data_IF_682347838834
#
_entry.id   IF_682347838834
#
_cell.length_a   1.000
_cell.length_b   1.000
_cell.length_c   1.000
_cell.angle_alpha   90.00
_cell.angle_beta   90.00
_cell.angle_gamma   90.00
#
_symmetry.space_group_name_H-M   'P 1'
#
loop_
_entity.id
_entity.type
_entity.pdbx_description
1 polymer ?
#
# COMPACT_ATOMS: atom_id res chain seq x y z
N UNK A 1 -4.32 -2.26 -2.21
CA UNK A 1 -3.01 -2.60 -1.34
C UNK A 1 -2.54 -3.54 -3.02
N UNK A 2 -1.01 -3.22 -2.69
CA UNK A 2 -0.15 -4.71 -3.07
C UNK A 2 0.67 -4.91 -2.17
N UNK A 3 0.56 -6.50 -2.11
CA UNK A 3 2.26 -7.34 -1.08
C UNK A 3 2.35 -8.20 -1.40
N UNK A 4 3.82 -8.68 -1.22
CA UNK A 4 4.18 -9.63 -1.80
C UNK A 4 6.28 -9.44 -2.13
N UNK A 5 6.81 -9.93 -2.11
CA UNK A 5 8.35 -9.91 -2.91
C UNK A 5 8.33 -9.03 -4.14
N UNK A 6 8.75 -8.13 -3.52
CA UNK A 6 8.89 -6.94 -4.78
C UNK A 6 10.75 -7.21 -5.48
N UNK A 7 11.43 -7.67 -5.14
CA UNK A 7 13.04 -7.83 -5.29
C UNK A 7 13.84 -6.39 -5.37
N UNK A 8 13.24 -5.34 -4.31
CA UNK A 8 13.44 -3.74 -4.38
C UNK A 8 13.81 -3.58 -2.98
N UNK A 9 15.10 -3.11 -2.79
CA UNK A 9 15.64 -2.39 -1.17
C UNK A 9 15.19 -1.25 -1.53
N UNK A 10 14.61 -0.38 -0.72
CA UNK A 10 14.42 0.92 -0.38
C UNK A 10 15.28 1.81 0.75
N UNK A 11 15.88 0.53 1.17
CA UNK A 11 16.48 1.67 2.83
C UNK A 11 15.69 2.19 3.74
N UNK A 12 15.96 3.49 3.92
CA UNK A 12 14.99 4.40 4.65
C UNK A 12 14.42 5.67 3.83
N UNK A 13 14.67 5.72 2.74
CA UNK A 13 14.33 6.74 2.00
C UNK A 13 12.78 6.49 1.90
N UNK A 14 12.25 7.89 1.57
CA UNK A 14 10.76 7.94 1.80
C UNK A 14 10.27 7.78 0.10
N UNK A 15 9.34 7.02 0.60
CA UNK A 15 7.81 6.45 -0.53
C UNK A 15 7.10 7.57 -0.72
N UNK A 16 6.49 8.79 0.20
CA UNK A 16 6.22 9.98 -0.35
C UNK A 16 6.93 10.94 -0.73
N UNK A 17 6.06 12.26 -1.56
CA UNK A 17 7.07 13.40 -1.84
C UNK A 17 6.06 14.27 -0.37
N UNK A 18 7.02 15.22 -0.19
CA UNK A 18 6.59 16.34 0.87
C UNK A 18 6.40 17.62 0.20
N UNK A 19 5.33 18.36 0.48
CA UNK A 19 4.98 19.50 0.12
C UNK A 19 5.88 20.77 -0.04
N UNK A 20 6.24 20.54 1.18
CA UNK A 20 7.97 21.63 1.57
C UNK A 20 9.19 21.24 0.16
N UNK A 21 9.13 19.93 -0.03
CA UNK A 21 10.45 19.93 -1.01
C UNK A 21 9.84 20.39 -2.50
N UNK A 22 8.48 20.05 -2.63
CA UNK A 22 8.07 20.10 -3.79
C UNK A 22 7.96 21.99 -4.35
N UNK A 23 7.40 22.89 -3.08
CA UNK A 23 7.36 24.39 -2.77
C UNK A 23 8.96 25.03 -4.15
N UNK A 24 9.75 24.38 -3.73
CA UNK A 24 11.02 25.24 -4.10
C UNK A 24 10.92 24.99 -5.47
N UNK A 25 9.89 24.32 -6.33
CA UNK A 25 10.27 24.25 -7.89
C UNK A 25 8.95 24.73 -8.23
N UNK A 26 7.68 24.86 -7.98
CA UNK A 26 6.87 25.32 -8.30
C UNK A 26 5.70 26.08 -7.59
N UNK A 27 5.36 27.19 -8.15
CA UNK A 27 4.48 28.41 -7.37
C UNK A 27 3.31 28.60 -7.55
N UNK A 28 2.73 26.83 -7.76
CA UNK A 28 1.35 27.22 -8.01
C UNK A 28 0.71 25.50 -7.98
N UNK A 29 1.17 24.39 -7.12
CA UNK A 29 0.40 23.34 -7.26
C UNK A 29 -0.61 23.56 -6.02
N UNK A 30 -1.61 22.77 -6.35
CA UNK A 30 -3.04 22.56 -5.39
C UNK A 30 -2.08 21.84 -4.18
N UNK A 31 -2.02 22.77 -3.08
CA UNK A 31 -1.39 22.40 -1.39
C UNK A 31 -1.53 20.68 -1.48
N UNK A 32 -0.24 19.89 -2.09
CA UNK A 32 -0.59 18.69 -1.87
C UNK A 32 -0.31 18.19 0.11
N UNK A 33 -1.63 17.91 0.42
CA UNK A 33 -1.77 17.99 1.44
C UNK A 33 -0.88 16.46 2.21
N UNK A 34 0.49 16.28 2.95
CA UNK A 34 1.06 15.23 3.14
C UNK A 34 0.32 14.50 4.35
N UNK A 35 0.38 13.33 3.77
CA UNK A 35 0.07 12.21 4.14
C UNK A 35 0.11 12.29 5.81
N UNK A 36 -0.96 12.07 6.86
CA UNK A 36 -0.67 11.81 8.37
C UNK A 36 -0.25 10.44 8.77
N UNK A 37 1.21 9.78 8.17
CA UNK A 37 1.47 8.78 8.48
C UNK A 37 2.46 8.50 9.28
N UNK A 38 2.87 7.61 9.92
CA UNK A 38 4.19 7.77 10.96
C UNK A 38 5.26 7.41 9.89
N UNK A 39 6.13 7.85 10.90
CA UNK A 39 7.72 7.55 10.12
C UNK A 39 7.99 6.35 9.82
N UNK A 40 8.46 5.96 8.89
CA UNK A 40 9.29 4.73 8.17
C UNK A 40 10.78 4.36 8.48
N UNK A 41 11.17 3.26 9.11
CA UNK A 41 12.32 2.84 9.62
C UNK A 41 12.35 1.49 9.36
N UNK A 42 13.61 0.96 8.77
CA UNK A 42 14.17 -0.81 8.47
C UNK A 42 15.73 -1.54 8.47
N UNK A 43 15.69 -1.98 8.76
CA UNK A 43 16.96 -2.52 9.52
C UNK A 43 17.94 -2.97 7.76
N UNK A 44 17.44 -2.71 6.71
CA UNK A 44 17.34 -2.75 5.68
C UNK A 44 18.39 -1.87 4.86
N UNK A 45 19.56 -0.82 5.05
CA UNK A 45 19.35 0.27 4.65
C UNK A 45 19.86 0.65 3.05
N UNK A 46 20.12 -0.43 2.18
CA UNK A 46 20.48 -0.45 1.05
C UNK A 46 19.45 0.26 0.35
N UNK A 47 19.75 0.81 -0.87
CA UNK A 47 19.11 1.29 -1.92
C UNK A 47 19.34 0.30 -3.23
N UNK A 48 18.68 -0.52 -4.19
CA UNK A 48 18.82 -1.27 -5.19
C UNK A 48 18.41 -0.42 -6.40
N UNK A 49 18.24 -0.60 -7.64
CA UNK A 49 18.12 0.05 -8.42
C UNK A 49 16.16 -0.09 -8.89
N UNK A 50 16.04 -1.53 -8.55
CA UNK A 50 14.74 -1.70 -8.28
C UNK A 50 13.50 -0.87 -7.29
N UNK A 51 14.48 -0.82 -6.27
CA UNK A 51 14.21 0.39 -4.83
C UNK A 51 13.66 1.71 -5.51
N UNK A 52 14.79 1.91 -6.43
CA UNK A 52 14.29 3.50 -6.89
C UNK A 52 13.14 3.43 -8.00
N UNK A 53 12.59 2.74 -8.25
CA UNK A 53 11.58 2.45 -9.53
C UNK A 53 10.60 1.72 -8.15
N UNK A 54 10.35 1.37 -7.12
CA UNK A 54 9.47 0.92 -6.28
C UNK A 54 9.39 2.44 -5.87
N UNK A 55 9.90 3.30 -5.33
CA UNK A 55 9.73 4.51 -4.69
C UNK A 55 9.21 5.40 -5.94
N UNK A 56 9.63 5.59 -7.21
CA UNK A 56 8.85 6.50 -7.97
C UNK A 56 7.94 5.73 -8.29
N UNK A 57 6.85 4.26 -8.40
CA UNK A 57 5.67 4.09 -8.49
C UNK A 57 5.07 4.61 -7.02
N UNK A 58 5.44 4.24 -6.18
CA UNK A 58 5.11 4.98 -4.92
C UNK A 58 4.63 6.30 -5.05
N UNK A 59 5.58 7.19 -5.41
CA UNK A 59 5.15 8.84 -5.58
C UNK A 59 3.82 8.61 -6.81
N UNK A 60 4.12 7.79 -8.00
CA UNK A 60 3.10 7.81 -9.24
C UNK A 60 1.82 7.78 -8.82
N UNK A 61 1.69 6.35 -7.98
CA UNK A 61 0.60 6.32 -7.33
C UNK A 61 -0.25 6.40 -6.44
N UNK A 62 0.47 7.19 -5.66
CA UNK A 62 0.57 7.61 -3.86
C UNK A 62 0.29 6.23 -3.43
N UNK A 63 0.84 5.24 -2.90
CA UNK A 63 1.20 4.26 -2.19
C UNK A 63 1.69 4.78 -1.44
N UNK A 64 1.85 3.96 -0.46
CA UNK A 64 2.85 4.08 0.77
C UNK A 64 3.51 2.48 1.52
N UNK A 65 4.59 2.27 2.11
CA UNK A 65 4.86 1.14 2.34
C UNK A 65 4.87 0.95 3.87
N UNK A 66 3.88 -0.42 4.48
CA UNK A 66 3.43 -0.35 5.50
C UNK A 66 4.72 -0.75 6.24
N UNK A 67 5.54 -1.50 6.16
CA UNK A 67 6.71 -1.93 7.00
C UNK A 67 7.21 -0.78 8.10
N UNK A 68 7.41 -0.99 8.99
CA UNK A 68 8.33 -0.18 9.48
C UNK A 68 7.79 1.03 10.11
N UNK A 69 6.24 0.82 10.04
CA UNK A 69 5.73 2.01 10.38
C UNK A 69 4.45 1.95 11.51
N UNK A 70 4.41 0.57 11.65
CA UNK A 70 3.79 -0.12 12.61
C UNK A 70 4.24 -0.58 14.57
N UNK A 71 3.64 -0.60 15.38
CA UNK A 71 4.50 -0.56 16.53
C UNK A 71 5.19 -1.75 16.79
N UNK A 72 4.78 -2.51 15.99
CA UNK A 72 4.93 -4.48 16.32
C UNK A 72 6.63 -4.84 15.24
N UNK A 73 6.36 -4.16 14.31
CA UNK A 73 7.56 -3.94 13.03
C UNK A 73 7.80 -2.23 12.93
N UNK A 74 8.76 -2.02 13.78
CA UNK A 74 8.96 -0.60 13.91
C UNK A 74 10.28 -0.38 13.47
N UNK A 75 10.73 -1.09 13.51
CA UNK A 75 12.25 -1.31 12.91
C UNK A 75 12.17 -1.96 11.68
N UNK A 76 11.09 -2.52 10.96
CA UNK A 76 10.92 -3.35 9.54
C UNK A 76 12.30 -4.25 9.55
N UNK A 77 12.11 -5.66 10.25
CA UNK A 77 12.78 -6.33 10.54
C UNK A 77 13.01 -7.06 8.58
N UNK A 78 14.20 -7.70 8.55
CA UNK A 78 14.26 -8.43 7.39
C UNK A 78 13.57 -9.23 7.00
N UNK A 79 13.05 -9.10 5.98
CA UNK A 79 12.10 -10.58 5.18
C UNK A 79 12.59 -10.90 4.48
N UNK A 80 13.64 -11.46 4.32
CA UNK A 80 14.74 -12.83 3.35
C UNK A 80 16.12 -12.47 4.24
N UNK A 81 16.03 -13.80 4.33
CA UNK A 81 17.76 -13.96 5.33
C UNK A 81 18.72 -15.34 4.32
N UNK A 82 19.42 -15.23 3.72
CA UNK A 82 20.01 -16.29 3.39
C UNK A 82 21.76 -16.16 3.60
N UNK A 83 22.47 -17.38 3.93
CA UNK A 83 24.10 -17.59 3.90
C UNK A 83 24.68 -16.15 3.08
N UNK A 84 24.52 -15.59 2.24
CA UNK A 84 24.96 -14.58 1.40
C UNK A 84 24.41 -13.24 1.65
N UNK A 85 23.33 -12.93 2.93
CA UNK A 85 22.77 -12.05 3.42
C UNK A 85 21.57 -11.84 3.30
N UNK A 86 21.26 -10.58 3.45
CA UNK A 86 19.41 -10.17 4.45
C UNK A 86 19.24 -8.91 3.81
N UNK A 87 18.04 -9.24 3.35
CA UNK A 87 17.29 -7.35 2.96
C UNK A 87 15.85 -7.71 3.46
N UNK A 88 14.82 -6.65 3.41
CA UNK A 88 13.86 -6.06 3.25
C UNK A 88 13.53 -6.00 1.51
N UNK A 89 12.38 -6.95 1.37
CA UNK A 89 11.95 -6.74 -0.36
C UNK A 89 10.81 -6.97 -0.60
N UNK A 90 10.44 -7.69 0.76
CA UNK A 90 8.64 -8.50 1.14
C UNK A 90 7.84 -7.15 1.72
N UNK A 91 7.09 -6.21 0.72
CA UNK A 91 6.35 -5.37 1.23
C UNK A 91 5.14 -5.13 1.13
N UNK A 92 3.97 -4.47 1.93
CA UNK A 92 3.06 -4.13 1.54
C UNK A 92 2.44 -2.59 1.63
N UNK A 93 2.15 -2.51 0.26
CA UNK A 93 2.25 -1.34 -0.12
C UNK A 93 0.27 -0.77 -0.05
N UNK A 94 -0.15 0.24 0.29
CA UNK A 94 -1.62 0.52 0.67
C UNK A 94 -1.37 2.07 0.88
N UNK A 95 -2.74 2.91 0.55
CA UNK A 95 -2.88 3.87 -0.07
C UNK A 95 -2.86 4.57 1.45
N UNK A 96 -2.44 5.97 1.82
CA UNK A 96 -2.45 6.33 3.23
C UNK A 96 -4.07 6.64 4.00
N UNK A 97 -4.90 6.82 3.19
CA UNK A 97 -6.22 6.80 3.58
C UNK A 97 -6.61 5.29 4.68
N UNK A 98 -5.95 4.54 3.87
CA UNK A 98 -5.87 3.39 3.98
C UNK A 98 -4.84 2.54 5.65
N UNK A 99 -4.31 3.15 5.77
CA UNK A 99 -3.45 2.71 6.63
C UNK A 99 -3.78 2.78 7.83
N UNK A 100 -4.57 3.45 7.97
CA UNK A 100 -5.56 3.14 9.89
C UNK A 100 -6.48 1.95 10.03
N UNK A 101 -6.23 1.26 8.71
CA UNK A 101 -7.07 0.01 8.68
C UNK A 101 -6.08 -1.37 8.87
N UNK A 102 -4.36 -0.72 9.00
CA UNK A 102 -4.26 -1.58 9.38
C UNK A 102 -3.79 -1.62 11.08
N UNK A 103 -4.00 -2.91 11.73
CA UNK A 103 -4.13 -2.62 13.41
C UNK A 103 -3.17 -3.24 13.54
N UNK A 104 -2.76 -3.91 12.87
CA UNK A 104 -0.88 -5.07 13.17
C UNK A 104 -0.89 -5.12 11.98
N UNK A 105 0.79 -5.10 11.68
CA UNK A 105 1.87 -5.21 10.97
C UNK A 105 3.55 -6.07 12.09
N UNK A 106 3.68 -6.96 11.02
CA UNK A 106 4.26 -7.55 11.87
C UNK A 106 5.66 -8.98 10.57
N UNK A 107 6.81 -8.72 10.78
CA UNK A 107 7.54 -9.75 9.96
C UNK A 107 7.42 -11.30 11.02
N UNK A 108 7.00 -12.16 10.42
CA UNK A 108 7.48 -13.65 11.48
C UNK A 108 8.69 -14.03 11.58
N UNK A 109 8.88 -15.04 12.31
CA UNK A 109 10.02 -16.09 12.45
C UNK A 109 10.39 -16.66 11.14
N UNK A 110 11.84 -16.33 10.81
CA UNK A 110 12.34 -17.45 9.57
C UNK A 110 11.88 -18.93 10.45
N UNK A 111 11.28 -19.58 9.04
CA UNK A 111 11.27 -21.22 8.98
C UNK A 111 11.88 -21.88 8.17
N UNK A 112 11.83 -23.04 7.98
CA UNK A 112 12.45 -24.46 7.37
C UNK A 112 11.85 -24.47 5.63
N UNK A 113 11.02 -23.74 5.61
CA UNK A 113 9.87 -23.77 4.19
C UNK A 113 10.38 -22.31 3.63
N UNK A 114 11.13 -22.18 3.68
CA UNK A 114 11.69 -20.55 2.95
C UNK A 114 12.88 -19.62 3.58
N UNK A 115 13.77 -19.05 2.06
CA UNK A 115 14.52 -17.95 2.57
C UNK A 115 13.70 -16.97 2.98
N UNK A 116 12.59 -16.54 3.12
CA UNK A 116 11.64 -15.72 2.83
C UNK A 116 11.03 -15.69 4.50
N UNK A 117 11.64 -14.26 5.38
CA UNK A 117 10.15 -14.51 6.40
C UNK A 117 8.75 -14.08 6.32
N UNK A 118 7.99 -14.19 6.90
CA UNK A 118 6.60 -14.16 6.64
C UNK A 118 6.00 -12.92 6.89
N UNK A 119 5.48 -11.83 6.30
CA UNK A 119 4.68 -10.92 6.24
C UNK A 119 3.55 -11.04 6.94
N UNK A 120 2.69 -10.57 7.85
CA UNK A 120 1.55 -10.79 8.77
C UNK A 120 0.97 -9.56 9.02
N UNK A 121 -0.13 -9.48 8.65
CA UNK A 121 -1.10 -8.15 9.22
C UNK A 121 -2.20 -8.04 9.11
N UNK A 122 -2.92 -7.25 9.64
CA UNK A 122 -4.45 -7.41 10.46
C UNK A 122 -5.01 -6.15 9.73
N UNK A 123 -6.13 -6.34 8.85
CA UNK A 123 -7.49 -5.13 8.42
C UNK A 123 -8.12 -5.07 9.23
N UNK A 124 -8.83 -4.06 10.01
CA UNK A 124 -10.23 -4.15 10.23
C UNK A 124 -10.81 -2.92 9.59
N UNK A 125 -11.90 -3.92 9.11
CA UNK A 125 -12.79 -3.99 7.52
C UNK A 125 -14.05 -3.46 8.57
N UNK A 126 -14.47 -3.29 10.07
CA UNK A 126 -15.40 -2.76 10.76
C UNK A 126 -15.79 -1.01 10.41
N UNK A 127 -14.38 -0.47 10.52
CA UNK A 127 -14.36 1.04 9.96
C UNK A 127 -14.90 1.33 9.12
N UNK A 128 -15.06 0.71 7.90
CA UNK A 128 -15.78 0.80 6.60
C UNK A 128 -17.35 0.95 6.56
N UNK A 129 -17.88 -0.31 7.74
CA UNK A 129 -19.13 -0.74 7.81
C UNK A 129 -19.97 0.30 8.32
N UNK A 130 -19.72 1.41 8.63
CA UNK A 130 -19.79 2.88 10.14
C UNK A 130 -20.68 3.78 8.42
N UNK A 131 -20.23 3.14 7.38
CA UNK A 131 -20.89 3.99 6.09
C UNK A 131 -22.14 3.44 5.63
N UNK A 132 -23.44 3.03 6.25
CA UNK A 132 -24.71 2.71 6.32
C UNK A 132 -25.00 3.19 4.65
N UNK A 133 -24.60 3.29 3.38
CA UNK A 133 -24.84 3.87 2.85
C UNK A 133 -25.78 2.18 2.23
N UNK A 134 -27.32 1.81 2.29
CA UNK A 134 -27.64 0.52 1.75
C UNK A 134 -26.90 0.32 0.24
N UNK A 135 -26.53 -1.14 0.18
CA UNK A 135 -25.83 -1.38 -0.78
C UNK A 135 -27.04 -2.35 -1.60
N UNK A 136 -27.95 -1.50 -2.47
CA UNK A 136 -28.87 -2.11 -3.23
C UNK A 136 -28.23 -2.56 -4.17
N UNK A 137 -28.01 -3.97 -3.99
CA UNK A 137 -27.22 -5.22 -4.84
C UNK A 137 -28.47 -5.52 -5.52
N UNK A 138 -28.75 -4.47 -6.69
CA UNK A 138 -29.70 -5.61 -7.68
C UNK A 138 -28.80 -6.70 -8.23
N UNK A 139 -29.46 -7.90 -8.13
CA UNK A 139 -29.26 -8.81 -8.62
C UNK A 139 -29.97 -9.45 -9.63
N UNK A 140 -29.05 -9.30 -10.99
CA UNK A 140 -29.74 -9.38 -12.24
C UNK A 140 -28.71 -10.76 -12.89
N UNK A 141 -30.37 -11.50 -13.26
CA UNK A 141 -29.49 -12.69 -13.71
C UNK A 141 -29.42 -11.71 -15.21
N UNK A 142 -28.20 -12.76 -15.76
CA UNK A 142 -28.29 -12.31 -17.40
C UNK A 142 -28.81 -12.66 -18.27
N UNK A 143 -29.41 -11.85 -19.38
CA UNK A 143 -30.47 -12.15 -20.21
C UNK A 143 -29.89 -11.52 -21.77
N UNK A 144 -29.49 -12.58 -22.74
CA UNK A 144 -29.14 -11.58 -23.79
C UNK A 144 -30.02 -10.52 -24.80
N UNK A 145 -31.39 -10.53 -24.29
CA UNK A 145 -32.01 -9.58 -24.83
C UNK A 145 -32.01 -8.18 -24.30
N UNK A 146 -31.22 -8.10 -22.81
CA UNK A 146 -31.40 -7.14 -22.22
C UNK A 146 -30.15 -6.82 -21.89
N UNK A 147 -28.97 -6.34 -23.31
CA UNK A 147 -27.62 -6.16 -23.13
C UNK A 147 -28.04 -4.77 -23.50
N UNK A 148 -28.46 -3.72 -23.80
CA UNK A 148 -28.51 -2.66 -23.98
C UNK A 148 -28.98 -1.81 -22.36
N UNK A 149 -29.61 -2.41 -21.47
CA UNK A 149 -30.16 -2.36 -20.32
C UNK A 149 -29.07 -2.37 -19.46
N UNK A 150 -28.79 -3.50 -19.68
CA UNK A 150 -26.89 -3.67 -18.76
C UNK A 150 -26.11 -2.15 -18.56
N UNK A 151 -25.80 -1.94 -20.25
CA UNK A 151 -25.01 -1.22 -20.32
C UNK A 151 -25.07 0.32 -20.33
N UNK A 152 -26.45 0.40 -20.33
CA UNK A 152 -26.83 1.65 -19.20
C UNK A 152 -26.84 2.08 -18.11
N UNK A 153 -27.28 0.73 -16.99
CA UNK A 153 -26.94 0.31 -15.42
C UNK A 153 -25.49 0.71 -15.19
N UNK A 154 -24.54 0.06 -15.91
CA UNK A 154 -23.35 0.16 -16.27
C UNK A 154 -22.88 1.65 -15.83
N UNK A 155 -23.17 2.44 -16.87
CA UNK A 155 -22.75 3.89 -17.03
C UNK A 155 -23.42 4.89 -16.09
N UNK A 156 -24.63 4.79 -15.80
CA UNK A 156 -25.31 5.58 -14.51
C UNK A 156 -24.54 5.01 -13.20
N UNK A 157 -23.55 4.33 -12.89
CA UNK A 157 -23.18 3.78 -11.94
C UNK A 157 -21.92 4.50 -11.61
N UNK A 158 -21.44 5.25 -13.08
CA UNK A 158 -20.03 5.85 -12.79
C UNK A 158 -20.30 6.95 -13.02
N UNK A 159 -20.55 7.63 -13.32
CA UNK A 159 -20.89 9.09 -13.07
C UNK A 159 -21.27 9.95 -11.74
N UNK A 160 -21.26 9.11 -10.59
CA UNK A 160 -22.15 9.34 -9.54
C UNK A 160 -21.20 9.26 -8.58
N UNK A 161 -20.02 9.54 -8.71
CA UNK A 161 -18.69 9.84 -7.59
C UNK A 161 -18.18 10.76 -8.02
#
# INVERSE_FOLDING_TARGET
MVCGDLNSRIGELSDFLLSDDLDKYVESIEHVVNPIISDRRSMDKTVNAFGRKLLQMCFNTGLVVANGRHCNDKDSNFTFCTAKGRSVNDYLLVPPSECRLINDFIVLPMNEFSDHMPIYFELDLSVIRQQNLPRIHKFIKWDNNRCDEYIQILQFTVTTY
#
